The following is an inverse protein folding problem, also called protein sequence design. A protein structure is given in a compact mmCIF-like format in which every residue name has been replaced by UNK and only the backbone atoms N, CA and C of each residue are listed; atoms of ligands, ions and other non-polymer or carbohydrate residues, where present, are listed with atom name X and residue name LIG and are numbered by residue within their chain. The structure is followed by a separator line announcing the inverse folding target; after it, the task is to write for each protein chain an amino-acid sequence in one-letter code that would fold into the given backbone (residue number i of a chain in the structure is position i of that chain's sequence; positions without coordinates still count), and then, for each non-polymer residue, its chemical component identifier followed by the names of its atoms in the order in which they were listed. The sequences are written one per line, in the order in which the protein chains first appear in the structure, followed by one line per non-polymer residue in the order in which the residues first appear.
data_IF_441972669548
#
_entry.id   IF_441972669548
#
_cell.length_a   1.000
_cell.length_b   1.000
_cell.length_c   1.000
_cell.angle_alpha   90.00
_cell.angle_beta   90.00
_cell.angle_gamma   90.00
#
_symmetry.space_group_name_H-M   'P 1'
#
loop_
_entity.id
_entity.type
_entity.pdbx_description
1 polymer ?
#
# COMPACT_ATOMS: atom_id res chain seq x y z
N UNK A 1 -10.48 9.48 10.88
CA UNK A 1 -9.99 10.32 9.36
C UNK A 1 -8.23 10.74 10.24
N UNK A 2 -7.50 10.02 10.31
CA UNK A 2 -6.25 10.74 10.83
C UNK A 2 -5.88 11.11 9.50
N UNK A 3 -5.98 12.20 9.31
CA UNK A 3 -5.08 13.32 7.93
C UNK A 3 -3.76 12.78 7.49
N UNK A 4 -3.48 12.04 6.87
CA UNK A 4 -2.16 11.63 6.94
C UNK A 4 -1.18 12.87 6.58
N UNK A 5 0.16 12.07 6.80
CA UNK A 5 1.40 13.49 6.93
C UNK A 5 1.15 13.40 5.53
N UNK A 6 1.62 14.57 4.78
CA UNK A 6 2.92 14.86 3.61
C UNK A 6 3.38 13.91 2.99
N UNK A 7 4.30 13.47 3.78
CA UNK A 7 5.31 12.41 3.38
C UNK A 7 4.77 11.17 3.39
N UNK A 8 3.27 10.64 3.96
CA UNK A 8 2.67 9.12 3.68
C UNK A 8 1.56 9.36 2.27
N UNK A 9 1.41 10.79 2.09
CA UNK A 9 0.75 10.96 0.19
C UNK A 9 1.93 10.80 -0.42
N UNK A 10 3.39 11.30 -0.68
CA UNK A 10 3.91 11.06 -0.89
C UNK A 10 4.55 9.56 -1.69
N UNK A 11 4.42 9.14 -0.69
CA UNK A 11 5.12 7.51 -0.32
C UNK A 11 3.80 6.61 -1.96
N UNK A 12 3.00 6.72 -1.21
CA UNK A 12 1.86 6.50 -1.96
C UNK A 12 1.90 6.36 -3.02
N UNK A 13 1.93 7.97 -3.59
CA UNK A 13 2.59 8.21 -5.13
C UNK A 13 3.83 7.23 -5.73
N UNK A 14 4.73 7.26 -4.71
CA UNK A 14 5.69 7.05 -5.33
C UNK A 14 5.76 5.26 -5.91
N UNK A 15 4.98 4.59 -4.94
CA UNK A 15 4.61 3.52 -5.36
C UNK A 15 3.49 2.81 -6.14
N UNK A 16 2.69 3.89 -6.78
CA UNK A 16 2.40 3.45 -8.22
C UNK A 16 3.02 2.83 -9.05
N UNK A 17 4.64 3.39 -9.24
CA UNK A 17 5.33 2.69 -10.53
C UNK A 17 5.77 1.16 -10.53
N UNK A 18 5.98 0.90 -9.26
CA UNK A 18 6.12 -0.56 -9.16
C UNK A 18 5.33 -1.63 -8.85
N UNK A 19 3.46 -0.83 -7.96
CA UNK A 19 2.28 -1.13 -8.46
C UNK A 19 1.80 -1.48 -10.04
N UNK A 20 2.12 -0.94 -10.76
CA UNK A 20 1.86 -0.71 -12.66
C UNK A 20 2.82 -1.99 -12.83
N UNK A 21 3.88 -1.60 -12.70
CA UNK A 21 5.09 -2.69 -13.20
C UNK A 21 4.47 -4.15 -12.46
N UNK A 22 4.13 -4.64 -11.42
CA UNK A 22 3.84 -5.74 -11.06
C UNK A 22 2.30 -6.33 -11.81
N UNK A 23 1.16 -5.24 -11.91
CA UNK A 23 0.05 -5.53 -12.36
C UNK A 23 0.25 -5.47 -14.11
N UNK A 24 1.09 -4.90 -14.42
CA UNK A 24 1.38 -5.90 -16.41
C UNK A 24 2.20 -6.81 -16.15
N UNK A 25 3.20 -7.23 -15.46
CA UNK A 25 3.57 -8.79 -15.57
C UNK A 25 2.93 -9.89 -15.54
N UNK A 26 2.08 -9.53 -14.13
CA UNK A 26 0.53 -10.48 -13.94
C UNK A 26 -0.50 -10.34 -15.00
N UNK A 27 -0.62 -9.35 -15.76
CA UNK A 27 -1.24 -9.43 -17.00
C UNK A 27 -2.62 -8.94 -16.42
N UNK A 28 -2.67 -8.14 -15.57
CA UNK A 28 -3.56 -7.67 -14.98
C UNK A 28 -4.13 -6.31 -15.10
N UNK A 29 -3.21 -5.55 -15.96
CA UNK A 29 -3.69 -4.01 -16.42
C UNK A 29 -5.07 -4.10 -17.18
N UNK A 30 -6.30 -4.64 -18.08
CA UNK A 30 -7.63 -4.45 -17.98
C UNK A 30 -8.31 -4.46 -17.10
N UNK A 31 -7.99 -5.11 -15.63
CA UNK A 31 -8.96 -4.37 -14.56
C UNK A 31 -9.15 -3.14 -14.13
N UNK A 32 -7.40 -2.74 -14.28
CA UNK A 32 -6.88 -1.30 -13.94
C UNK A 32 -7.12 -0.09 -14.85
N UNK A 33 -6.99 -0.53 -16.31
CA UNK A 33 -7.12 1.00 -17.25
C UNK A 33 -8.21 1.97 -17.20
N UNK A 34 -9.45 1.32 -16.38
CA UNK A 34 -10.09 2.64 -16.27
C UNK A 34 -10.58 3.18 -14.72
N UNK A 35 -9.32 2.89 -13.73
CA UNK A 35 -9.65 3.07 -12.44
C UNK A 35 -8.86 4.51 -12.15
N UNK A 36 -9.10 5.39 -11.55
CA UNK A 36 -8.55 6.66 -11.62
C UNK A 36 -7.71 6.43 -10.31
N UNK A 37 -6.11 7.43 -10.21
CA UNK A 37 -5.11 7.89 -9.36
C UNK A 37 -5.48 7.90 -7.91
N UNK A 38 -7.28 8.04 -7.67
CA UNK A 38 -7.12 8.14 -6.20
C UNK A 38 -7.67 6.40 -5.63
N UNK A 39 -8.32 5.97 -6.95
CA UNK A 39 -8.82 4.89 -6.54
C UNK A 39 -7.20 3.64 -6.79
N UNK A 40 -6.65 4.04 -7.40
CA UNK A 40 -5.12 3.13 -7.54
C UNK A 40 -4.39 3.57 -5.94
N UNK A 41 -4.85 4.92 -4.96
CA UNK A 41 -3.74 5.51 -4.12
C UNK A 41 -4.31 4.61 -2.89
N UNK A 42 -5.90 4.30 -2.98
CA UNK A 42 -6.78 3.63 -2.35
C UNK A 42 -6.18 2.03 -2.04
N UNK A 43 -6.11 1.55 -3.21
CA UNK A 43 -5.96 -0.07 -3.20
C UNK A 43 -4.21 -0.07 -2.84
N UNK A 44 -3.49 0.96 -2.94
CA UNK A 44 -2.09 1.06 -2.61
C UNK A 44 -1.67 1.21 -0.82
N UNK A 45 -2.51 2.52 -0.31
CA UNK A 45 -2.98 2.36 0.94
C UNK A 45 -3.10 1.37 1.61
N UNK A 46 -4.60 0.64 1.09
CA UNK A 46 -4.98 -0.29 1.89
C UNK A 46 -3.63 -2.04 2.33
N UNK A 47 -3.07 -1.81 0.87
CA UNK A 47 -1.82 -2.97 1.20
C UNK A 47 -0.32 -2.49 1.86
N UNK A 48 -0.59 -1.06 2.17
CA UNK A 48 0.27 -0.68 3.14
C UNK A 48 0.09 -0.70 4.27
N UNK A 49 -0.86 0.11 4.92
CA UNK A 49 -1.35 -0.38 6.54
C UNK A 49 -1.84 -1.86 6.91
N UNK A 50 -2.68 -2.17 5.88
CA UNK A 50 -2.48 -4.30 6.03
C UNK A 50 -1.12 -4.45 6.76
N UNK A 51 0.09 -4.19 6.30
CA UNK A 51 1.27 -4.77 6.29
C UNK A 51 2.01 -4.08 7.60
N UNK A 52 1.86 -2.72 7.53
CA UNK A 52 2.37 -1.73 8.75
C UNK A 52 1.66 -2.42 9.83
N UNK A 53 0.57 -2.70 9.81
CA UNK A 53 -0.43 -3.32 10.65
C UNK A 53 0.03 -4.80 11.65
N UNK A 54 0.35 -5.60 10.53
CA UNK A 54 0.95 -6.80 10.57
C UNK A 54 2.24 -6.94 11.75
N UNK A 55 3.27 -6.03 10.39
CA UNK A 55 5.00 -5.89 11.21
C UNK A 55 4.31 -5.30 12.39
N UNK A 56 3.54 -4.35 12.85
CA UNK A 56 3.41 -3.78 14.29
C UNK A 56 2.74 -4.81 15.28
N UNK A 57 2.03 -5.86 15.11
CA UNK A 57 1.85 -6.97 16.02
C UNK A 57 2.34 -8.08 16.34
N UNK A 58 3.52 -7.65 14.89
CA UNK A 58 4.89 -9.38 15.10
C UNK A 58 5.54 -8.63 15.68
N UNK A 59 6.32 -7.36 15.35
CA UNK A 59 6.98 -6.59 16.19
C UNK A 59 6.78 -6.80 17.97
N UNK A 60 5.34 -6.53 18.14
CA UNK A 60 5.10 -6.59 19.58
C UNK A 60 4.80 -8.22 20.29
N UNK A 61 4.95 -8.98 19.30
CA UNK A 61 4.75 -10.53 19.89
C UNK A 61 5.87 -11.08 19.73
N UNK A 62 6.98 -10.24 18.95
CA UNK A 62 8.43 -10.86 19.51
C UNK A 62 9.05 -10.31 20.67
N UNK A 63 8.33 -9.40 21.15
CA UNK A 63 8.78 -8.63 22.46
C UNK A 63 8.03 -9.49 23.99
N UNK A 64 7.89 -10.51 23.93
CA UNK A 64 7.45 -11.03 25.11
C UNK A 64 9.03 -12.35 25.30
N UNK A 65 9.85 -11.51 26.06
CA UNK A 65 10.22 -12.50 26.49
C UNK A 65 9.82 -13.02 28.21
N UNK A 66 9.80 -14.19 28.33
CA UNK A 66 9.36 -14.97 29.30
C UNK A 66 10.19 -14.31 30.61
#
# INVERSE_FOLDING_TARGET
MIDKTDIETKAIKEARRPFAEVIAELGLMPAFEGRSAAEIDRIIEACVDGFRDAMGRLALNDDVPF
#
